data_IF_379442722260
#
_entry.id   IF_379442722260
#
_cell.length_a   1.000
_cell.length_b   1.000
_cell.length_c   1.000
_cell.angle_alpha   90.00
_cell.angle_beta   90.00
_cell.angle_gamma   90.00
#
_symmetry.space_group_name_H-M   'P 1'
#
loop_
_entity.id
_entity.type
_entity.pdbx_description
1 polymer ?
#
# COMPACT_ATOMS: atom_id res chain seq x y z
N UNK A 1 -22.42 30.97 6.80
CA UNK A 1 -23.09 29.44 7.51
C UNK A 1 -22.38 28.57 6.18
N UNK A 2 -21.76 28.37 4.82
CA UNK A 2 -21.04 27.54 4.26
C UNK A 2 -20.33 26.66 4.92
N UNK A 3 -19.43 27.89 5.50
CA UNK A 3 -18.30 27.24 5.74
C UNK A 3 -18.61 26.88 7.66
N UNK A 4 -19.56 26.99 8.41
CA UNK A 4 -19.57 26.51 9.81
C UNK A 4 -19.89 25.16 9.40
N UNK A 5 -20.78 25.40 8.30
CA UNK A 5 -21.74 23.60 8.24
C UNK A 5 -20.57 22.31 7.84
N UNK A 6 -19.70 22.93 6.87
CA UNK A 6 -18.69 22.25 6.17
C UNK A 6 -17.67 21.47 7.35
N UNK A 7 -17.45 23.03 8.58
CA UNK A 7 -16.38 22.86 9.75
C UNK A 7 -17.24 21.69 11.04
N UNK A 8 -18.34 21.63 10.59
CA UNK A 8 -19.21 20.86 12.16
C UNK A 8 -19.24 19.31 10.75
N UNK A 9 -19.58 19.58 9.88
CA UNK A 9 -19.40 18.19 9.04
C UNK A 9 -18.31 17.00 9.16
N UNK A 10 -17.05 18.10 8.70
CA UNK A 10 -15.59 17.46 9.24
C UNK A 10 -15.22 16.90 10.69
N UNK A 11 -15.93 17.73 11.74
CA UNK A 11 -15.81 17.25 13.04
C UNK A 11 -16.58 16.21 13.53
N UNK A 12 -17.57 16.35 12.79
CA UNK A 12 -18.61 14.87 13.04
C UNK A 12 -18.06 14.12 12.74
N UNK A 13 -17.29 13.74 11.53
CA UNK A 13 -16.83 12.67 11.25
C UNK A 13 -15.26 12.50 11.36
N UNK A 14 -14.38 13.10 12.00
CA UNK A 14 -13.54 12.86 12.61
C UNK A 14 -13.60 12.25 13.94
N UNK A 15 -14.83 12.80 14.98
CA UNK A 15 -15.11 12.18 16.35
C UNK A 15 -16.22 10.79 16.27
N UNK A 16 -16.34 10.84 14.59
CA UNK A 16 -17.01 9.26 14.42
C UNK A 16 -15.75 8.26 14.00
N UNK A 17 -14.77 8.88 13.26
CA UNK A 17 -13.63 8.04 13.10
C UNK A 17 -12.69 7.65 14.41
N UNK A 18 -12.69 8.50 15.36
CA UNK A 18 -11.52 7.96 16.25
C UNK A 18 -12.59 7.26 17.29
N UNK A 19 -13.78 7.84 17.37
CA UNK A 19 -15.08 6.21 17.86
C UNK A 19 -15.01 5.23 17.65
N UNK A 20 -15.14 4.83 16.33
CA UNK A 20 -15.00 3.42 16.04
C UNK A 20 -13.34 2.84 16.07
N UNK A 21 -12.23 3.64 15.85
CA UNK A 21 -11.17 3.20 15.91
C UNK A 21 -10.82 2.90 17.16
N UNK A 22 -11.16 3.58 18.11
CA UNK A 22 -10.92 3.50 19.96
C UNK A 22 -11.69 2.39 19.45
N UNK A 23 -12.99 1.86 19.55
CA UNK A 23 -13.87 0.53 19.51
C UNK A 23 -13.06 -0.99 19.07
N UNK A 24 -12.06 -0.75 17.98
CA UNK A 24 -11.45 -1.30 17.55
C UNK A 24 -10.39 -1.51 17.75
N UNK A 25 -9.75 -1.25 18.15
CA UNK A 25 -8.23 -0.73 18.64
C UNK A 25 -8.33 -1.88 20.21
N UNK A 26 -9.35 -1.54 21.23
CA UNK A 26 -9.59 -2.48 22.27
C UNK A 26 -9.96 -4.14 21.89
N UNK A 27 -10.67 -4.07 20.64
CA UNK A 27 -10.27 -5.37 20.39
C UNK A 27 -9.84 -6.79 20.12
N UNK A 28 -9.85 -7.41 20.71
CA UNK A 28 -9.05 -8.62 20.76
C UNK A 28 -8.16 -8.77 19.04
N UNK A 29 -9.11 -8.58 18.10
CA UNK A 29 -8.88 -8.70 16.29
C UNK A 29 -8.48 -10.04 16.55
N UNK A 30 -7.41 -10.39 15.55
CA UNK A 30 -6.83 -11.66 15.13
C UNK A 30 -6.09 -12.21 15.63
N UNK A 31 -6.14 -12.91 16.61
CA UNK A 31 -5.11 -13.62 17.78
C UNK A 31 -3.79 -13.84 17.41
N UNK A 32 -4.04 -14.85 16.00
CA UNK A 32 -2.92 -15.09 16.28
C UNK A 32 -1.46 -14.71 14.87
N UNK A 33 -2.10 -13.43 14.78
CA UNK A 33 -1.01 -12.20 13.92
C UNK A 33 -0.71 -11.46 15.04
N UNK A 34 -1.73 -11.05 16.08
CA UNK A 34 -1.67 -10.20 17.36
C UNK A 34 -1.14 -10.82 18.48
N UNK A 35 -1.02 -12.20 18.40
CA UNK A 35 0.49 -12.90 19.24
C UNK A 35 1.48 -13.04 18.93
N UNK A 36 1.62 -12.72 17.79
CA UNK A 36 2.99 -12.33 16.71
C UNK A 36 3.42 -11.73 17.28
N UNK A 37 2.68 -10.17 16.64
CA UNK A 37 2.58 -8.74 17.11
C UNK A 37 3.37 -8.81 18.77
N UNK A 38 2.28 -8.94 19.62
CA UNK A 38 2.85 -9.14 21.32
C UNK A 38 4.16 -9.61 21.59
N UNK A 39 4.24 -10.64 21.02
CA UNK A 39 5.61 -11.16 21.05
C UNK A 39 6.50 -10.07 20.53
N UNK A 40 6.55 -10.31 19.59
CA UNK A 40 8.00 -9.43 18.53
C UNK A 40 7.85 -7.63 19.48
N UNK A 41 7.07 -7.22 20.27
CA UNK A 41 7.45 -5.39 21.08
C UNK A 41 7.20 -6.71 21.94
N UNK A 42 7.08 -7.16 22.81
CA UNK A 42 7.77 -7.76 23.82
C UNK A 42 9.08 -8.13 24.11
N UNK A 43 9.62 -8.63 23.22
CA UNK A 43 11.28 -8.99 22.99
C UNK A 43 12.20 -7.56 22.55
N UNK A 44 11.47 -6.50 21.64
CA UNK A 44 12.30 -5.51 21.68
C UNK A 44 12.23 -5.07 22.66
N UNK A 45 11.41 -4.91 23.55
CA UNK A 45 10.66 -3.77 24.84
C UNK A 45 12.59 -4.56 25.75
N UNK A 46 12.31 -5.76 25.98
CA UNK A 46 13.44 -7.43 26.80
C UNK A 46 14.66 -6.97 26.32
N UNK A 47 14.71 -7.44 24.71
CA UNK A 47 16.28 -7.26 24.73
C UNK A 47 16.91 -6.18 23.75
N UNK A 48 16.09 -5.23 22.97
CA UNK A 48 16.20 -4.01 21.88
C UNK A 48 15.81 -4.73 20.37
N UNK A 49 16.16 -3.77 19.61
CA UNK A 49 16.08 -3.78 18.77
C UNK A 49 16.89 -5.11 17.81
N UNK A 50 17.86 -4.92 18.07
CA UNK A 50 18.81 -5.95 17.49
C UNK A 50 19.16 -7.26 17.80
N UNK A 51 18.50 -7.68 19.24
CA UNK A 51 18.15 -9.09 19.45
C UNK A 51 16.86 -9.86 18.94
N UNK A 52 15.68 -8.79 18.60
CA UNK A 52 14.44 -9.54 17.88
C UNK A 52 14.31 -10.92 17.06
N UNK A 53 15.13 -10.64 16.49
CA UNK A 53 15.65 -11.83 15.31
C UNK A 53 15.98 -13.16 15.88
N UNK A 54 16.83 -13.07 17.15
CA UNK A 54 17.47 -14.28 17.82
C UNK A 54 16.23 -15.00 18.99
N UNK A 55 15.52 -13.60 19.43
CA UNK A 55 14.69 -14.38 20.88
C UNK A 55 13.54 -14.42 20.44
N UNK A 56 12.28 -14.13 18.92
CA UNK A 56 11.03 -14.06 18.44
C UNK A 56 11.33 -15.06 17.17
N UNK A 57 10.07 -15.35 16.63
CA UNK A 57 9.45 -15.56 15.55
C UNK A 57 10.30 -14.36 14.62
N UNK A 58 10.15 -12.98 14.78
CA UNK A 58 10.13 -11.54 13.80
C UNK A 58 10.71 -12.18 12.54
N UNK A 59 10.31 -11.99 11.35
CA UNK A 59 10.38 -12.42 9.73
C UNK A 59 10.18 -10.96 9.08
N UNK A 60 9.74 -10.10 9.96
CA UNK A 60 9.24 -8.70 9.00
C UNK A 60 10.98 -8.04 8.84
N UNK A 61 11.05 -7.74 7.85
CA UNK A 61 12.52 -6.77 7.78
C UNK A 61 12.71 -5.74 8.83
N UNK A 62 13.72 -4.86 9.31
CA UNK A 62 13.87 -4.51 10.29
C UNK A 62 13.32 -3.07 10.41
N UNK A 63 12.76 -2.57 9.60
CA UNK A 63 12.26 -1.17 10.11
C UNK A 63 11.34 -1.54 10.78
N UNK A 64 10.50 -2.22 11.09
CA UNK A 64 9.15 -2.88 11.78
C UNK A 64 9.40 -3.08 13.44
N UNK A 65 10.82 -3.33 13.75
CA UNK A 65 11.32 -3.52 15.00
C UNK A 65 11.85 -1.92 15.55
N UNK A 66 12.52 -1.43 14.74
CA UNK A 66 12.21 0.26 14.83
C UNK A 66 11.20 1.02 14.93
N UNK A 67 10.00 0.75 14.50
CA UNK A 67 8.72 0.93 14.69
C UNK A 67 7.85 0.70 15.83
N UNK A 68 7.82 -0.61 16.40
CA UNK A 68 7.82 -1.12 17.53
C UNK A 68 8.78 -0.28 18.93
N UNK A 69 9.85 -0.08 18.55
CA UNK A 69 10.58 0.42 20.00
C UNK A 69 10.22 1.21 20.74
N UNK A 70 9.45 2.87 19.96
CA UNK A 70 9.04 3.51 20.47
C UNK A 70 7.86 3.86 21.49
N UNK A 71 6.82 2.90 21.37
CA UNK A 71 5.30 2.32 21.46
C UNK A 71 5.44 1.37 22.51
N UNK A 72 7.03 0.69 22.62
CA UNK A 72 7.36 -0.60 23.65
C UNK A 72 7.76 0.35 24.86
N UNK A 73 9.04 1.74 24.33
CA UNK A 73 9.10 2.41 25.48
C UNK A 73 8.25 3.51 26.59
N UNK A 74 7.05 3.57 25.34
CA UNK A 74 5.66 4.96 26.15
C UNK A 74 4.90 3.77 26.71
N UNK A 75 4.74 2.16 26.45
CA UNK A 75 3.51 1.00 26.80
C UNK A 75 4.52 0.81 28.05
N UNK A 76 5.53 0.76 28.74
CA UNK A 76 6.51 0.53 29.93
C UNK A 76 6.28 1.76 30.71
N UNK A 77 6.50 2.60 30.30
CA UNK A 77 6.44 3.93 31.47
C UNK A 77 4.55 4.67 31.70
N UNK A 78 4.10 4.02 30.82
CA UNK A 78 2.38 3.61 30.89
C UNK A 78 2.09 2.36 32.16
N UNK A 79 2.64 1.46 31.88
CA UNK A 79 2.80 0.51 32.41
C UNK A 79 3.07 0.51 34.00
N UNK A 80 4.25 0.77 34.42
CA UNK A 80 4.62 1.64 35.63
C UNK A 80 4.04 2.57 36.26
N UNK A 81 3.24 3.23 35.85
CA UNK A 81 2.12 4.25 36.59
C UNK A 81 0.66 3.17 36.87
N UNK A 82 0.51 1.59 36.34
CA UNK A 82 -0.43 1.03 37.25
C UNK A 82 -1.35 0.89 35.73
N UNK A 83 -1.43 1.57 35.15
CA UNK A 83 -2.47 1.44 33.23
C UNK A 83 -1.62 0.73 32.54
N UNK A 84 -1.00 -0.56 32.75
CA UNK A 84 -0.62 -1.45 32.11
C UNK A 84 -1.45 -2.67 31.85
N UNK A 85 -1.76 -3.58 31.21
CA UNK A 85 -2.48 -5.13 31.12
C UNK A 85 -2.64 -5.13 29.87
N UNK A 86 -3.64 -6.48 29.23
CA UNK A 86 -3.40 -7.37 28.07
C UNK A 86 -4.24 -5.97 27.14
N UNK A 87 -5.42 -5.78 27.21
CA UNK A 87 -5.78 -4.63 26.83
C UNK A 87 -5.06 -3.48 26.34
N UNK A 88 -4.26 -2.76 27.08
CA UNK A 88 -3.08 -1.74 26.86
C UNK A 88 -2.22 -2.33 25.99
N UNK A 89 -1.80 -3.53 26.59
CA UNK A 89 -0.48 -3.58 25.59
C UNK A 89 -1.35 -4.49 24.22
N UNK A 90 -2.33 -4.63 24.08
CA UNK A 90 -2.77 -5.06 22.45
C UNK A 90 -3.26 -3.34 21.88
N UNK A 91 -3.61 -2.21 22.59
CA UNK A 91 -3.78 -1.34 21.90
C UNK A 91 -2.23 -0.49 21.15
N UNK A 92 -0.93 -0.67 21.98
CA UNK A 92 -0.26 -0.37 21.94
C UNK A 92 0.39 -0.76 20.66
N UNK A 93 0.34 -2.45 20.44
CA UNK A 93 0.51 -3.27 19.31
C UNK A 93 -0.06 -2.54 18.13
N UNK A 94 -1.35 -2.24 18.06
CA UNK A 94 -2.20 -1.87 17.13
C UNK A 94 -1.97 0.13 16.59
N UNK A 95 -1.13 0.63 17.67
CA UNK A 95 -1.02 2.33 17.09
C UNK A 95 -0.29 2.58 16.03
N UNK A 96 0.67 1.99 15.83
CA UNK A 96 1.55 2.17 14.91
C UNK A 96 1.03 2.31 13.20
N UNK A 97 -0.17 0.94 12.81
CA UNK A 97 -0.72 1.16 12.31
C UNK A 97 -1.72 2.11 11.60
N UNK A 98 -2.09 2.37 12.91
CA UNK A 98 -3.06 3.67 12.85
C UNK A 98 -2.47 5.04 12.50
N UNK A 99 -1.48 5.18 12.91
CA UNK A 99 -0.76 6.62 13.08
C UNK A 99 -0.49 6.63 11.46
N UNK A 100 0.27 5.66 10.80
CA UNK A 100 0.30 5.38 9.29
C UNK A 100 -0.85 5.98 8.19
N UNK A 101 -2.04 4.95 9.08
CA UNK A 101 -3.77 5.39 8.16
C UNK A 101 -3.68 6.68 8.06
N UNK A 102 -3.88 7.93 9.55
CA UNK A 102 -3.42 8.77 9.31
C UNK A 102 -2.58 9.79 8.93
N UNK A 103 -1.08 9.24 8.65
CA UNK A 103 -0.47 9.26 7.56
C UNK A 103 -0.76 9.26 5.98
N UNK A 104 -1.66 8.39 5.88
CA UNK A 104 -1.81 8.12 4.34
C UNK A 104 -3.21 9.52 4.06
N UNK A 105 -4.12 9.22 5.14
CA UNK A 105 -4.96 10.46 4.36
C UNK A 105 -4.41 11.35 4.77
N UNK A 106 -3.59 12.10 5.20
CA UNK A 106 -2.71 13.11 4.99
C UNK A 106 -1.64 13.23 3.73
N UNK A 107 -1.66 12.63 3.09
CA UNK A 107 -0.45 12.42 2.06
C UNK A 107 -1.97 12.79 0.93
N UNK A 108 -2.81 12.19 1.06
CA UNK A 108 -3.75 11.77 -0.13
C UNK A 108 -5.05 13.59 0.14
N UNK A 109 -5.09 14.19 1.81
CA UNK A 109 -5.29 15.13 1.63
C UNK A 109 -4.01 15.82 0.99
N UNK A 110 -2.85 16.07 0.73
CA UNK A 110 -1.90 16.76 0.45
C UNK A 110 -1.73 17.07 -1.19
N UNK A 111 -2.00 15.68 -2.11
CA UNK A 111 -2.34 15.37 -3.18
C UNK A 111 -3.13 16.09 -3.61
N UNK A 112 -4.14 15.90 -3.29
CA UNK A 112 -5.60 16.33 -3.29
C UNK A 112 -5.28 18.50 -3.39
N UNK A 113 -5.18 18.89 -2.26
CA UNK A 113 -4.44 20.49 -2.46
C UNK A 113 -3.40 20.99 -3.64
N UNK A 114 -2.61 19.94 -3.86
CA UNK A 114 -1.27 20.34 -4.68
C UNK A 114 -2.30 20.29 -6.29
N UNK A 115 -3.35 19.68 -6.19
CA UNK A 115 -4.67 20.02 -6.99
C UNK A 115 -5.36 21.32 -6.89
N UNK A 116 -5.17 21.72 -6.32
CA UNK A 116 -6.11 22.76 -6.03
C UNK A 116 -7.50 22.26 -6.08
N UNK A 117 -8.12 21.15 -5.32
CA UNK A 117 -9.22 20.68 -5.06
C UNK A 117 -10.09 21.61 -3.85
N UNK A 118 -11.06 21.59 -3.60
CA UNK A 118 -11.66 22.53 -2.43
C UNK A 118 -11.50 21.46 -1.01
N UNK A 119 -12.06 21.81 -0.10
CA UNK A 119 -11.95 21.49 1.09
C UNK A 119 -12.83 20.18 1.14
N UNK A 120 -14.47 20.33 0.90
CA UNK A 120 -14.63 18.84 0.85
C UNK A 120 -14.50 17.92 0.21
N UNK A 121 -13.66 17.99 -0.78
CA UNK A 121 -13.21 17.14 -1.78
C UNK A 121 -12.07 16.39 -1.12
N UNK A 122 -11.20 17.06 -0.20
CA UNK A 122 -10.09 16.81 0.21
C UNK A 122 -10.76 15.49 1.46
N UNK A 123 -11.44 15.92 1.97
CA UNK A 123 -12.42 15.66 3.32
C UNK A 123 -12.86 14.38 2.52
N UNK A 124 -13.83 13.99 1.42
CA UNK A 124 -14.31 13.04 1.01
C UNK A 124 -12.99 11.80 0.49
N UNK A 125 -11.63 12.22 0.12
CA UNK A 125 -10.83 11.22 -0.67
C UNK A 125 -10.17 10.86 0.80
N UNK A 126 -10.05 11.50 1.94
CA UNK A 126 -9.00 11.22 3.16
C UNK A 126 -10.33 10.23 3.91
N UNK A 127 -11.48 10.79 4.04
CA UNK A 127 -12.71 9.94 4.49
C UNK A 127 -12.91 8.47 3.41
N UNK A 128 -12.88 8.39 2.37
CA UNK A 128 -12.86 7.43 1.53
C UNK A 128 -11.74 6.20 2.11
N UNK A 129 -10.58 6.24 2.43
CA UNK A 129 -9.57 6.15 2.26
C UNK A 129 -9.97 5.32 4.18
N UNK A 130 -9.99 6.03 5.31
CA UNK A 130 -10.19 6.34 6.63
C UNK A 130 -11.31 5.02 7.18
N UNK A 131 -12.65 5.17 6.42
CA UNK A 131 -13.72 4.64 6.44
C UNK A 131 -13.89 3.30 5.72
N UNK A 132 -13.08 3.13 4.94
CA UNK A 132 -12.91 2.00 3.80
C UNK A 132 -12.73 0.79 4.79
N UNK A 133 -13.67 -0.17 4.40
CA UNK A 133 -13.81 -1.73 5.39
C UNK A 133 -12.78 -2.01 5.20
N UNK A 134 -11.69 -2.31 4.14
CA UNK A 134 -10.62 -2.98 4.00
C UNK A 134 -9.26 -2.72 5.26
N UNK A 135 -9.59 -1.12 5.05
CA UNK A 135 -8.74 -0.63 6.25
C UNK A 135 -9.23 -0.80 7.64
N UNK A 136 -10.60 -0.27 8.15
CA UNK A 136 -10.99 -0.71 9.13
C UNK A 136 -10.63 -2.08 9.97
N UNK A 137 -11.14 -3.37 9.04
CA UNK A 137 -11.15 -4.40 8.97
C UNK A 137 -9.47 -4.60 9.34
N UNK A 138 -8.71 -4.64 8.37
CA UNK A 138 -7.01 -5.06 8.76
C UNK A 138 -6.28 -4.41 9.36
N UNK A 139 -6.41 -2.94 9.43
CA UNK A 139 -5.55 -2.06 10.43
C UNK A 139 -6.24 -2.19 11.96
N UNK A 140 -7.06 -1.45 11.68
CA UNK A 140 -8.04 -1.51 13.09
C UNK A 140 -8.33 -2.53 13.96
N UNK A 141 -9.53 -3.52 13.40
CA UNK A 141 -9.80 -4.92 14.00
C UNK A 141 -8.56 -5.77 14.25
N UNK A 142 -8.09 -5.78 13.11
CA UNK A 142 -6.83 -7.43 12.89
C UNK A 142 -5.52 -6.77 13.65
N UNK A 143 -5.60 -5.49 13.40
CA UNK A 143 -4.28 -5.21 13.87
C UNK A 143 -2.81 -5.17 12.60
N UNK A 144 -3.00 -5.42 11.80
CA UNK A 144 -2.14 -5.56 10.53
C UNK A 144 -1.48 -4.43 10.01
N UNK A 145 0.07 -4.50 10.40
CA UNK A 145 0.59 -3.43 9.71
C UNK A 145 0.95 -2.74 8.72
N UNK A 146 -0.13 -3.61 7.45
CA UNK A 146 -0.02 -3.74 6.46
C UNK A 146 -0.14 -1.59 6.06
N UNK A 147 -1.05 -1.05 6.52
CA UNK A 147 -0.54 0.37 6.29
C UNK A 147 1.12 0.83 6.41
N UNK A 148 2.12 0.51 7.45
CA UNK A 148 2.95 0.89 7.41
C UNK A 148 3.80 1.14 6.04
N UNK A 149 4.21 -0.05 5.27
CA UNK A 149 4.69 -0.19 3.72
C UNK A 149 3.65 0.56 2.92
N UNK A 150 2.68 0.56 2.99
CA UNK A 150 1.72 1.36 2.05
C UNK A 150 2.04 2.45 2.02
N UNK A 151 2.30 3.39 3.77
CA UNK A 151 2.02 4.79 3.93
C UNK A 151 3.97 4.84 2.67
N UNK A 152 4.20 4.15 2.98
CA UNK A 152 6.17 4.57 2.42
C UNK A 152 5.88 4.59 0.69
N UNK A 153 4.86 3.26 0.15
CA UNK A 153 5.07 2.54 -1.13
C UNK A 153 3.81 4.41 -1.81
N UNK A 154 3.31 4.53 -1.14
CA UNK A 154 1.86 5.97 -1.30
C UNK A 154 3.42 7.05 -1.50
N UNK A 155 3.72 7.26 -0.67
CA UNK A 155 4.92 8.71 -0.13
C UNK A 155 5.86 9.07 -1.70
N UNK A 156 6.43 7.51 -2.06
CA UNK A 156 7.27 7.72 -2.79
C UNK A 156 6.66 8.25 -4.06
N UNK A 157 5.71 6.90 -4.77
CA UNK A 157 4.97 7.77 -5.61
C UNK A 157 4.42 8.39 -5.76
N UNK A 158 3.98 9.25 -5.14
CA UNK A 158 3.55 11.08 -4.55
C UNK A 158 4.77 11.92 -4.75
N UNK A 159 5.78 11.31 -4.30
CA UNK A 159 6.61 12.20 -4.20
C UNK A 159 7.44 12.26 -5.80
N UNK A 160 7.33 11.02 -6.49
CA UNK A 160 8.01 11.52 -8.07
C UNK A 160 6.87 12.08 -8.54
N UNK A 161 5.30 11.49 -8.33
CA UNK A 161 4.40 12.08 -9.58
C UNK A 161 4.56 13.61 -9.15
N UNK A 162 4.21 13.95 -8.16
CA UNK A 162 4.16 16.07 -7.99
C UNK A 162 5.74 16.74 -8.44
N UNK A 163 6.40 15.60 -7.90
CA UNK A 163 7.96 16.20 -8.32
C UNK A 163 8.01 16.33 -9.67
N UNK A 164 7.65 15.26 -10.80
CA UNK A 164 8.00 15.22 -12.13
C UNK A 164 6.79 16.60 -13.13
N UNK A 165 5.58 16.56 -12.20
CA UNK A 165 4.45 17.41 -12.50
C UNK A 165 5.37 19.13 -12.31
N UNK A 166 6.20 19.48 -10.59
CA UNK A 166 6.72 20.61 -10.98
C UNK A 166 8.13 20.94 -11.32
N UNK A 167 8.54 20.17 -12.09
CA UNK A 167 9.91 20.21 -12.57
C UNK A 167 9.23 20.82 -14.33
N UNK A 168 8.09 20.09 -14.72
CA UNK A 168 7.55 20.29 -15.74
C UNK A 168 7.22 21.43 -16.00
N UNK A 169 6.55 22.42 -14.67
CA UNK A 169 6.53 23.71 -14.84
C UNK A 169 7.44 24.60 -14.48
N UNK A 170 8.23 24.06 -13.82
CA UNK A 170 9.52 25.17 -13.39
C UNK A 170 10.84 25.11 -13.95
N UNK A 171 11.79 26.10 -14.41
CA UNK A 171 13.24 25.67 -14.96
C UNK A 171 13.61 25.13 -14.00
N UNK A 172 13.34 24.40 -13.24
CA UNK A 172 14.12 24.25 -11.57
C UNK A 172 15.06 23.31 -12.25
N UNK A 173 16.35 23.84 -11.15
CA UNK A 173 17.77 23.22 -10.71
C UNK A 173 18.03 22.04 -10.80
N UNK A 174 18.72 21.23 -11.80
CA UNK A 174 18.79 19.48 -11.47
C UNK A 174 18.82 19.32 -10.00
N UNK A 175 19.75 19.96 -9.19
CA UNK A 175 19.91 19.53 -7.53
C UNK A 175 18.36 19.46 -7.13
N UNK A 176 17.45 20.15 -7.46
CA UNK A 176 16.09 19.69 -6.52
C UNK A 176 15.62 18.78 -7.32
N UNK A 177 15.55 18.26 -8.88
CA UNK A 177 15.42 17.09 -9.58
C UNK A 177 15.70 15.92 -9.30
N UNK A 178 17.10 15.96 -8.40
CA UNK A 178 17.93 14.47 -7.85
C UNK A 178 17.02 14.27 -6.40
N UNK A 179 17.00 15.56 -5.75
CA UNK A 179 17.10 15.13 -4.42
C UNK A 179 15.59 14.81 -4.06
N UNK A 180 14.39 15.16 -5.29
CA UNK A 180 13.17 14.48 -5.05
C UNK A 180 12.97 13.33 -5.51
N UNK A 181 13.87 12.96 -6.53
CA UNK A 181 14.02 11.24 -6.66
C UNK A 181 15.17 10.46 -5.76
N UNK A 182 15.74 10.71 -5.23
CA UNK A 182 16.47 10.58 -3.87
C UNK A 182 15.06 10.21 -2.77
N UNK A 183 14.60 11.30 -2.18
CA UNK A 183 13.50 10.87 -1.94
C UNK A 183 12.60 9.93 -2.15
N UNK A 184 12.42 10.08 -3.14
CA UNK A 184 10.92 9.03 -3.87
C UNK A 184 11.88 7.37 -3.30
N UNK A 185 12.70 6.99 -3.74
CA UNK A 185 13.61 5.94 -3.42
C UNK A 185 13.89 5.41 -2.43
N UNK A 186 14.35 6.70 -1.05
CA UNK A 186 14.35 6.63 0.27
C UNK A 186 12.86 6.09 0.61
N UNK A 187 11.80 6.15 0.37
CA UNK A 187 10.71 5.79 0.86
C UNK A 187 10.42 4.51 0.26
N UNK A 188 10.52 4.21 -0.70
CA UNK A 188 10.31 3.00 -1.17
C UNK A 188 11.32 1.56 -0.71
N UNK A 189 12.59 2.09 -0.44
CA UNK A 189 13.58 1.42 0.74
C UNK A 189 13.20 1.19 2.05
N UNK A 190 11.88 2.16 2.54
CA UNK A 190 11.77 2.16 3.81
C UNK A 190 10.39 0.85 3.52
N UNK A 191 9.70 1.20 2.63
CA UNK A 191 8.68 0.56 2.31
C UNK A 191 8.91 -0.98 2.14
N UNK A 192 10.04 -1.71 1.63
CA UNK A 192 10.81 -2.94 1.29
C UNK A 192 11.72 -3.30 2.42
N UNK A 193 11.70 -2.39 3.39
CA UNK A 193 12.62 -2.32 4.84
C UNK A 193 11.14 -2.77 6.04
N UNK A 194 10.05 -2.42 5.60
CA UNK A 194 8.92 -2.96 6.51
C UNK A 194 8.71 -3.66 5.80
N UNK A 195 8.68 -4.41 4.76
CA UNK A 195 7.59 -5.66 4.13
C UNK A 195 8.01 -5.99 3.07
N UNK A 196 9.09 -7.12 2.81
CA UNK A 196 9.31 -7.16 0.96
C UNK A 196 7.70 -6.73 -0.21
N UNK A 197 7.34 -7.26 0.50
CA UNK A 197 6.13 -6.22 -0.61
C UNK A 197 6.32 -5.06 -1.28
N UNK A 198 7.08 -4.11 -1.21
CA UNK A 198 7.77 -2.97 -1.80
C UNK A 198 8.38 -3.27 -2.89
N UNK A 199 9.36 -4.16 -3.24
CA UNK A 199 10.32 -4.92 -4.27
C UNK A 199 9.78 -4.94 -5.28
N UNK A 200 8.28 -5.03 -5.66
CA UNK A 200 7.50 -5.26 -6.82
C UNK A 200 7.38 -4.09 -7.38
N UNK A 201 7.75 -2.77 -6.65
CA UNK A 201 7.86 -1.25 -6.86
C UNK A 201 9.51 -0.90 -7.33
N UNK A 202 9.72 -1.36 -7.20
CA UNK A 202 11.63 -1.01 -7.31
C UNK A 202 11.63 -0.57 -9.08
N UNK A 203 11.72 -1.87 -10.05
CA UNK A 203 11.95 -1.31 -11.73
C UNK A 203 10.93 -0.80 -11.90
N UNK A 204 9.47 -0.26 -11.41
CA UNK A 204 8.72 0.79 -12.28
C UNK A 204 9.37 2.21 -11.53
N UNK A 205 9.67 2.48 -10.15
CA UNK A 205 10.60 3.75 -9.52
C UNK A 205 11.59 3.84 -10.45
N UNK A 206 12.31 2.49 -11.40
CA UNK A 206 13.80 3.19 -12.16
C UNK A 206 13.16 3.38 -13.25
N UNK A 207 12.02 2.68 -14.32
CA UNK A 207 11.58 3.31 -15.46
C UNK A 207 11.20 4.43 -15.09
N UNK A 208 10.65 5.20 -13.77
CA UNK A 208 9.86 6.89 -14.25
C UNK A 208 11.58 7.33 -13.59
N UNK A 209 12.23 6.99 -12.66
CA UNK A 209 14.03 7.73 -12.47
C UNK A 209 14.72 8.27 -14.05
N UNK A 210 14.78 6.73 -14.74
CA UNK A 210 15.16 6.72 -16.02
C UNK A 210 14.58 8.03 -17.09
N UNK A 211 12.88 7.85 -17.14
CA UNK A 211 11.82 8.85 -18.10
C UNK A 211 12.12 10.43 -17.63
N UNK A 212 12.52 10.45 -16.33
CA UNK A 212 12.35 11.99 -16.04
C UNK A 212 13.43 12.25 -16.26
N UNK A 213 14.69 11.63 -15.72
CA UNK A 213 15.79 12.09 -15.35
C UNK A 213 17.31 11.40 -15.37
N UNK A 214 16.89 10.67 -16.70
CA UNK A 214 17.53 9.25 -17.62
C UNK A 214 18.51 9.01 -16.21
N UNK A 215 19.58 8.34 -16.81
CA UNK A 215 20.15 6.97 -16.17
C UNK A 215 21.42 7.85 -14.79
N UNK A 216 21.51 9.30 -14.48
CA UNK A 216 22.08 10.08 -13.14
C UNK A 216 20.84 9.88 -12.00
N UNK A 217 19.59 10.21 -13.04
CA UNK A 217 18.29 10.01 -11.66
C UNK A 217 18.34 8.52 -11.24
N UNK A 218 18.27 7.63 -12.16
CA UNK A 218 18.19 6.17 -11.66
C UNK A 218 19.83 5.86 -10.62
N UNK A 219 20.77 6.41 -10.83
CA UNK A 219 22.10 6.08 -9.94
C UNK A 219 21.89 6.67 -9.06
N UNK A 220 21.36 7.90 -8.89
CA UNK A 220 21.15 8.88 -7.62
C UNK A 220 20.24 8.08 -6.20
N UNK A 221 18.86 7.24 -7.39
CA UNK A 221 17.64 6.94 -6.24
C UNK A 221 18.59 5.69 -6.12
N UNK A 222 19.41 4.79 -7.03
CA UNK A 222 19.64 3.37 -6.37
C UNK A 222 20.43 3.50 -5.12
N UNK A 223 21.10 4.47 -5.29
CA UNK A 223 22.22 4.91 -4.19
C UNK A 223 21.68 5.10 -3.09
N UNK A 224 20.63 6.19 -3.30
CA UNK A 224 19.68 6.43 -1.97
C UNK A 224 18.98 4.97 -1.20
N UNK A 225 18.45 4.03 -1.85
CA UNK A 225 17.54 3.31 -1.74
C UNK A 225 19.05 2.47 -0.78
N UNK A 226 19.95 2.20 -1.19
CA UNK A 226 21.38 1.62 -0.97
C UNK A 226 21.69 1.79 0.33
N UNK A 227 21.77 3.38 0.60
CA UNK A 227 22.38 4.09 1.99
C UNK A 227 21.18 3.95 2.85
N UNK A 228 19.81 3.77 2.38
CA UNK A 228 18.91 3.74 3.96
C UNK A 228 18.90 2.28 3.91
N UNK A 229 19.09 1.19 3.48
CA UNK A 229 19.48 0.16 3.71
C UNK A 229 20.53 -0.23 4.56
N UNK A 230 21.26 0.04 4.38
CA UNK A 230 22.66 0.58 4.96
C UNK A 230 22.90 0.78 6.72
N UNK A 231 22.09 2.14 6.35
CA UNK A 231 21.68 2.70 7.67
C UNK A 231 21.11 1.62 8.36
N UNK A 232 19.48 1.23 8.21
CA UNK A 232 18.62 0.44 9.03
C UNK A 232 19.38 -1.35 9.18
N UNK A 233 20.25 -1.46 8.41
CA UNK A 233 20.54 -2.78 8.74
C UNK A 233 22.00 -2.17 10.00
N UNK A 234 23.10 -1.57 9.75
CA UNK A 234 24.21 -1.07 10.39
C UNK A 234 23.93 -1.93 11.93
N UNK A 235 22.83 -1.29 12.95
CA UNK A 235 23.11 -2.07 13.93
C UNK A 235 23.26 -3.45 13.75
N UNK A 236 22.53 -3.75 13.07
CA UNK A 236 22.77 -5.79 12.90
C UNK A 236 23.74 -6.40 12.55
N UNK A 237 24.34 -5.36 11.81
CA UNK A 237 25.83 -5.42 11.14
C UNK A 237 27.31 -5.08 12.25
N UNK A 238 26.56 -4.44 13.25
CA UNK A 238 27.54 -4.01 14.32
C UNK A 238 27.39 -5.22 15.33
N UNK A 239 26.23 -5.73 15.64
CA UNK A 239 26.19 -6.58 16.36
C UNK A 239 26.33 -8.12 16.05
N UNK A 240 26.88 -8.35 14.72
CA UNK A 240 26.70 -9.86 13.96
C UNK A 240 25.34 -10.59 13.86
N UNK A 241 24.19 -9.63 13.51
CA UNK A 241 23.22 -10.47 13.75
C UNK A 241 22.36 -10.49 12.35
N UNK A 242 23.19 -9.74 11.36
CA UNK A 242 22.34 -9.34 10.06
C UNK A 242 22.23 -10.76 9.29
N UNK A 243 22.93 -11.54 9.37
CA UNK A 243 22.58 -12.94 9.03
C UNK A 243 21.22 -13.82 9.56
N UNK A 244 21.00 -13.41 10.82
CA UNK A 244 19.97 -13.75 11.26
C UNK A 244 18.69 -12.79 10.77
N UNK A 245 18.52 -11.75 10.65
CA UNK A 245 17.69 -11.27 10.29
C UNK A 245 17.62 -11.75 8.46
N UNK A 246 18.38 -12.40 7.24
CA UNK A 246 18.43 -12.50 6.23
C UNK A 246 17.57 -13.68 5.98
N UNK A 247 18.14 -14.68 7.11
CA UNK A 247 17.72 -15.74 7.38
C UNK A 247 15.86 -15.88 7.82
N UNK A 248 15.86 -15.28 9.03
CA UNK A 248 14.16 -15.21 9.16
C UNK A 248 13.15 -14.82 7.62
N UNK A 249 13.76 -13.21 7.15
CA UNK A 249 12.79 -12.95 6.01
C UNK A 249 12.93 -13.65 5.37
N UNK A 250 14.08 -14.61 4.54
CA UNK A 250 14.08 -15.35 3.62
C UNK A 250 13.29 -16.61 3.94
N UNK A 251 13.65 -17.23 5.27
CA UNK A 251 12.80 -18.14 5.54
C UNK A 251 11.32 -18.05 5.60
N UNK A 252 10.49 -17.01 5.78
CA UNK A 252 9.43 -17.05 5.78
C UNK A 252 8.66 -16.53 4.47
N UNK A 253 9.37 -16.18 3.60
CA UNK A 253 9.28 -16.29 1.84
C UNK A 253 8.34 -17.50 1.54
N UNK A 254 9.53 -18.28 1.88
CA UNK A 254 9.32 -20.04 1.77
C UNK A 254 8.70 -20.67 2.60
N UNK A 255 8.57 -20.04 3.75
CA UNK A 255 7.49 -20.60 4.93
C UNK A 255 6.13 -21.15 4.66
N UNK A 256 5.46 -21.10 3.14
CA UNK A 256 4.37 -21.24 2.67
C UNK A 256 4.06 -21.58 1.17
N UNK A 257 5.21 -22.52 0.52
CA UNK A 257 5.69 -23.16 -0.36
C UNK A 257 4.16 -23.26 -1.51
N UNK A 258 3.19 -22.62 -1.12
CA UNK A 258 1.76 -23.01 -1.67
C UNK A 258 1.12 -21.70 -2.87
N UNK A 259 0.42 -22.15 -3.84
CA UNK A 259 0.16 -21.45 -5.57
C UNK A 259 -0.64 -20.13 -4.67
N UNK A 260 -1.19 -20.13 -3.36
CA UNK A 260 -1.65 -19.59 -2.95
C UNK A 260 -1.69 -19.39 -1.19
N UNK A 261 -1.70 -18.50 -0.41
CA UNK A 261 -1.93 -18.99 1.45
C UNK A 261 -3.38 -17.82 0.83
N UNK A 262 -4.41 -18.27 1.33
CA UNK A 262 -5.55 -17.76 1.23
C UNK A 262 -5.49 -16.64 0.15
N UNK A 263 -5.15 -16.02 -0.48
CA UNK A 263 -4.90 -15.10 -1.20
C UNK A 263 -5.81 -15.16 -2.45
N UNK A 264 -7.21 -14.82 -2.88
CA UNK A 264 -8.24 -14.88 -3.81
C UNK A 264 -7.64 -14.43 -4.66
N UNK A 265 -6.55 -15.02 -5.44
CA UNK A 265 -6.31 -14.49 -6.75
C UNK A 265 -6.45 -15.68 -7.79
N UNK A 266 -5.60 -16.10 -8.73
CA UNK A 266 -6.02 -16.95 -10.20
C UNK A 266 -5.90 -18.10 -9.84
N UNK A 267 -4.73 -18.35 -8.51
CA UNK A 267 -4.52 -19.98 -7.94
C UNK A 267 -5.24 -20.61 -7.57
N UNK A 268 -6.73 -20.14 -7.25
CA UNK A 268 -7.66 -20.94 -6.61
C UNK A 268 -8.32 -21.21 -7.87
N UNK A 269 -8.02 -20.68 -9.40
CA UNK A 269 -8.99 -21.69 -9.90
C UNK A 269 -7.94 -23.39 -10.31
N UNK A 270 -6.94 -23.33 -9.61
CA UNK A 270 -6.30 -24.25 -9.89
C UNK A 270 -5.56 -25.39 -8.88
N UNK A 271 -6.34 -24.79 -7.50
CA UNK A 271 -6.00 -25.52 -6.38
C UNK A 271 -5.18 -24.43 -5.87
N UNK A 272 -5.79 -23.37 -5.00
CA UNK A 272 -4.74 -22.76 -4.00
C UNK A 272 -3.71 -23.28 -2.94
N UNK A 273 -4.00 -24.61 -2.61
CA UNK A 273 -2.70 -24.74 -1.40
C UNK A 273 -2.06 -25.86 -2.49
N UNK A 274 -1.70 -25.93 -3.91
CA UNK A 274 -0.74 -26.68 -4.70
C UNK A 274 0.55 -26.23 -4.32
N UNK A 275 1.44 -27.35 -4.41
CA UNK A 275 2.92 -26.46 -4.38
C UNK A 275 3.43 -25.91 -5.23
N UNK A 276 3.86 -24.52 -5.40
CA UNK A 276 4.09 -23.69 -5.91
C UNK A 276 5.32 -24.17 -6.76
N UNK A 277 6.20 -24.72 -6.48
CA UNK A 277 7.47 -25.12 -7.41
C UNK A 277 7.23 -26.82 -7.71
N UNK A 278 6.11 -27.60 -7.80
CA UNK A 278 5.70 -28.76 -8.36
C UNK A 278 5.54 -28.59 -9.85
N UNK A 279 6.12 -29.41 -10.64
CA UNK A 279 6.14 -28.92 -12.03
C UNK A 279 4.59 -29.06 -12.56
N UNK A 280 3.91 -28.22 -13.17
CA UNK A 280 2.82 -28.06 -13.72
C UNK A 280 2.23 -28.21 -14.91
N UNK A 281 2.91 -27.94 -15.76
CA UNK A 281 2.81 -27.53 -17.43
C UNK A 281 4.58 -27.91 -18.06
N UNK A 282 4.76 -29.33 -18.73
CA UNK A 282 6.30 -29.62 -18.49
C UNK A 282 6.62 -29.43 -17.57
N UNK A 283 8.27 -28.84 -17.48
CA UNK A 283 8.94 -28.29 -16.35
C UNK A 283 8.58 -27.26 -15.82
N UNK A 284 7.46 -26.33 -16.36
CA UNK A 284 7.34 -25.32 -15.61
C UNK A 284 6.12 -25.36 -14.58
N UNK A 285 7.20 -24.92 -13.11
CA UNK A 285 6.10 -24.61 -12.18
C UNK A 285 4.83 -23.28 -12.08
N UNK A 286 4.22 -23.34 -11.10
CA UNK A 286 3.21 -22.37 -11.04
C UNK A 286 3.81 -20.93 -10.90
N UNK A 287 4.95 -21.35 -9.75
CA UNK A 287 5.59 -20.10 -9.56
C UNK A 287 6.09 -19.62 -10.86
N UNK A 288 6.62 -20.07 -11.87
CA UNK A 288 7.50 -19.93 -13.11
C UNK A 288 6.36 -19.14 -13.84
N UNK A 289 5.02 -20.12 -13.83
CA UNK A 289 3.98 -19.22 -14.79
C UNK A 289 3.57 -18.10 -14.11
N UNK A 290 3.13 -18.13 -12.75
CA UNK A 290 2.98 -16.48 -11.83
C UNK A 290 3.81 -15.61 -12.33
N UNK A 291 5.32 -15.57 -12.24
CA UNK A 291 6.51 -14.78 -12.67
C UNK A 291 6.17 -14.04 -13.70
N UNK A 292 5.99 -15.30 -14.83
CA UNK A 292 5.95 -14.63 -16.62
C UNK A 292 4.69 -14.06 -16.61
N UNK A 293 3.48 -14.14 -16.63
CA UNK A 293 2.67 -13.18 -16.03
C UNK A 293 2.04 -11.89 -15.45
N UNK A 294 3.16 -12.00 -14.77
CA UNK A 294 3.54 -10.88 -13.68
C UNK A 294 4.35 -9.50 -14.70
N UNK A 295 5.60 -10.27 -15.01
CA UNK A 295 6.51 -9.90 -15.92
C UNK A 295 5.63 -9.28 -17.22
N UNK A 296 5.07 -9.70 -17.93
CA UNK A 296 4.07 -9.38 -19.16
C UNK A 296 3.54 -8.59 -18.85
N UNK A 297 2.53 -8.43 -17.88
CA UNK A 297 2.06 -7.27 -17.11
C UNK A 297 2.71 -6.00 -16.56
N UNK A 298 3.68 -6.20 -16.14
CA UNK A 298 4.63 -5.29 -15.84
C UNK A 298 4.99 -4.62 -16.76
N UNK A 299 5.58 -5.53 -17.62
CA UNK A 299 6.17 -4.45 -19.21
C UNK A 299 5.08 -3.96 -20.02
N UNK A 300 3.89 -4.37 -20.39
CA UNK A 300 2.64 -3.61 -20.45
C UNK A 300 2.52 -2.45 -20.17
N UNK A 301 2.47 -2.56 -18.81
CA UNK A 301 1.97 -1.42 -18.19
C UNK A 301 3.33 -0.43 -17.76
N UNK A 302 4.18 -0.65 -17.79
CA UNK A 302 5.36 0.18 -18.14
C UNK A 302 5.69 1.05 -19.53
N UNK A 303 5.21 0.00 -20.69
CA UNK A 303 5.46 0.51 -21.72
C UNK A 303 4.64 1.26 -22.51
N UNK A 304 3.29 1.20 -21.44
CA UNK A 304 2.39 1.88 -21.89
C UNK A 304 2.14 3.55 -21.09
N UNK A 305 2.89 3.66 -19.84
CA UNK A 305 3.21 4.63 -19.36
C UNK A 305 4.53 5.40 -19.88
N UNK A 306 5.44 4.62 -20.60
CA UNK A 306 6.35 5.30 -21.89
C UNK A 306 5.79 6.09 -23.09
N UNK A 307 4.73 5.01 -23.05
CA UNK A 307 4.03 5.41 -24.37
C UNK A 307 3.16 7.01 -24.70
N UNK A 308 2.98 6.94 -23.09
CA UNK A 308 1.63 8.26 -22.84
C UNK A 308 2.87 9.64 -22.28
N UNK A 309 3.79 8.86 -21.71
CA UNK A 309 5.12 10.07 -21.37
C UNK A 309 5.56 10.87 -22.95
N UNK A 310 6.09 9.93 -23.77
CA UNK A 310 6.16 10.17 -25.19
C UNK A 310 5.12 11.14 -25.84
N UNK A 311 3.65 10.88 -26.01
CA UNK A 311 2.65 11.47 -26.37
C UNK A 311 2.23 12.78 -25.68
N UNK A 312 2.52 12.99 -24.91
CA UNK A 312 2.40 14.10 -24.01
C UNK A 312 3.55 15.07 -23.38
N UNK A 313 4.45 15.61 -24.44
CA UNK A 313 5.64 16.41 -24.22
C UNK A 313 6.52 16.09 -23.27
N UNK A 314 6.53 14.59 -22.56
CA UNK A 314 7.50 13.77 -22.03
C UNK A 314 7.06 14.57 -20.41
N UNK A 315 5.52 14.22 -20.34
CA UNK A 315 4.96 14.79 -18.98
C UNK A 315 3.80 13.52 -18.89
N UNK A 316 4.17 13.06 -17.21
CA UNK A 316 2.92 12.14 -17.23
C UNK A 316 2.33 12.66 -15.96
N UNK A 317 1.16 12.82 -15.64
CA UNK A 317 -0.25 13.64 -14.28
C UNK A 317 0.02 12.69 -13.12
N UNK A 318 0.35 12.89 -12.04
CA UNK A 318 0.17 12.53 -10.72
C UNK A 318 -0.78 11.45 -10.58
N UNK A 319 -1.90 11.11 -11.43
CA UNK A 319 -3.09 10.27 -11.77
C UNK A 319 -2.32 8.93 -12.33
N UNK A 320 -1.88 8.94 -13.65
CA UNK A 320 -1.02 8.27 -14.23
C UNK A 320 -0.15 7.08 -13.48
N UNK A 321 0.89 8.23 -13.07
CA UNK A 321 1.79 7.22 -12.05
C UNK A 321 0.95 6.52 -10.79
N UNK A 322 0.13 7.38 -10.39
CA UNK A 322 -0.42 6.52 -9.34
C UNK A 322 -1.27 5.27 -9.70
N UNK A 323 -1.87 5.13 -11.08
CA UNK A 323 -3.13 3.99 -11.58
C UNK A 323 -1.48 3.33 -12.07
N UNK A 324 -0.42 3.29 -12.47
CA UNK A 324 0.38 2.51 -13.20
C UNK A 324 0.71 1.77 -12.01
N UNK A 325 1.61 2.05 -10.52
CA UNK A 325 1.81 1.54 -9.42
C UNK A 325 0.54 0.85 -9.13
N UNK A 326 -0.36 0.89 -8.99
CA UNK A 326 -1.75 0.48 -8.37
C UNK A 326 -2.24 -0.94 -9.12
N UNK A 327 -1.50 -0.42 -10.48
CA UNK A 327 -1.96 -1.67 -11.64
C UNK A 327 -0.96 -2.64 -11.16
N UNK A 328 0.58 -2.44 -11.10
CA UNK A 328 1.60 -3.00 -10.75
C UNK A 328 1.27 -4.09 -9.27
N UNK A 329 1.33 -3.44 -8.08
CA UNK A 329 0.28 -4.15 -6.88
C UNK A 329 -0.83 -5.28 -7.57
N UNK A 330 -1.30 -4.51 -7.75
CA UNK A 330 -2.37 -5.72 -8.80
C UNK A 330 -2.38 -6.94 -9.21
N UNK A 331 -1.28 -6.25 -10.44
CA UNK A 331 -0.56 -7.68 -11.13
C UNK A 331 0.19 -8.73 -10.22
N UNK A 332 0.72 -8.21 -9.09
CA UNK A 332 1.39 -9.05 -8.52
C UNK A 332 0.64 -9.61 -7.62
N UNK A 333 -0.24 -9.45 -7.24
CA UNK A 333 -1.72 -10.00 -6.28
C UNK A 333 -2.21 -11.25 -7.18
N UNK A 334 -2.57 -10.21 -8.60
CA UNK A 334 -3.28 -11.91 -9.26
C UNK A 334 -2.20 -13.13 -9.80
N UNK A 335 -1.23 -12.61 -10.37
CA UNK A 335 0.18 -13.90 -10.59
C UNK A 335 0.38 -14.26 -10.03
N UNK A 336 1.45 -13.99 -8.78
CA UNK A 336 2.42 -13.91 -7.98
C UNK A 336 1.99 -15.63 -6.98
N UNK A 337 2.79 -16.45 -6.75
CA UNK A 337 2.24 -17.66 -5.81
C UNK A 337 2.66 -17.13 -4.21
N UNK A 338 2.57 -17.54 -3.41
CA UNK A 338 3.36 -17.10 -2.25
C UNK A 338 2.35 -16.52 -1.30
N UNK A 339 0.86 -15.75 -1.82
CA UNK A 339 0.33 -14.55 -1.22
C UNK A 339 -0.71 -14.82 -0.32
N UNK A 340 -0.62 -14.07 0.79
CA UNK A 340 -1.87 -14.01 1.78
C UNK A 340 -2.97 -13.10 0.88
N UNK A 341 -4.05 -13.19 2.18
CA UNK A 341 -5.29 -12.50 1.78
C UNK A 341 -5.29 -10.66 1.51
N UNK A 342 -4.31 -10.22 2.75
CA UNK A 342 -3.85 -8.62 2.94
C UNK A 342 -3.12 -8.38 1.50
N UNK A 343 -2.43 -9.17 1.07
CA UNK A 343 -1.02 -8.55 0.34
C UNK A 343 -2.03 -7.84 -0.87
N UNK A 344 -3.22 -7.41 -1.45
CA UNK A 344 -3.56 -6.42 -1.76
C UNK A 344 -3.54 -5.32 -2.00
N UNK A 345 -3.78 -5.16 -0.22
CA UNK A 345 -4.11 -4.00 0.44
C UNK A 345 -3.27 -2.65 -0.02
N UNK A 346 -1.90 -2.63 -0.51
CA UNK A 346 -1.02 -1.99 -1.15
C UNK A 346 -1.96 -0.51 -2.22
N UNK A 347 -2.87 -1.91 -3.26
CA UNK A 347 -3.60 -1.09 -3.92
C UNK A 347 -4.59 -0.01 -3.11
N UNK A 348 -5.40 -0.13 -2.24
CA UNK A 348 -6.16 0.85 -2.09
C UNK A 348 -5.80 2.30 -1.81
N UNK A 349 -4.32 2.55 -0.49
CA UNK A 349 -4.32 3.88 -0.90
C UNK A 349 -4.02 4.69 -1.79
N UNK A 350 -3.48 3.84 -3.06
CA UNK A 350 -2.65 4.09 -4.64
C UNK A 350 -3.91 4.40 -5.24
N UNK A 351 -4.87 3.92 -5.35
CA UNK A 351 -6.16 4.10 -5.51
C UNK A 351 -7.25 5.01 -4.82
N UNK A 352 -6.92 5.38 -4.16
CA UNK A 352 -8.32 6.48 -2.92
C UNK A 352 -8.29 7.49 -3.65
N UNK A 353 -7.50 8.53 -4.21
CA UNK A 353 -7.78 9.43 -4.65
C UNK A 353 -8.48 9.28 -5.70
N UNK A 354 -8.96 8.45 -6.33
CA UNK A 354 -9.49 7.93 -7.70
C UNK A 354 -11.23 8.16 -7.24
N UNK A 355 -11.56 8.12 -5.92
CA UNK A 355 -12.60 7.93 -5.35
C UNK A 355 -13.45 8.92 -5.93
N UNK A 356 -13.25 10.01 -6.33
CA UNK A 356 -14.16 11.52 -6.50
C UNK A 356 -13.58 11.79 -7.76
N UNK A 357 -13.21 11.10 -8.82
CA UNK A 357 -13.09 11.05 -9.82
C UNK A 357 -13.99 10.62 -10.70
N UNK A 358 -14.12 10.16 -12.22
CA UNK A 358 -14.51 9.99 -12.76
C UNK A 358 -15.63 8.05 -12.25
N UNK A 359 -16.62 7.60 -12.55
CA UNK A 359 -17.26 6.43 -12.27
C UNK A 359 -17.09 5.51 -12.61
N UNK A 360 -15.92 5.07 -13.44
CA UNK A 360 -14.86 3.93 -13.59
C UNK A 360 -13.96 3.72 -12.42
N UNK A 361 -13.10 4.84 -12.49
CA UNK A 361 -12.24 5.12 -11.15
C UNK A 361 -12.78 4.36 -9.81
N UNK A 362 -14.01 5.14 -9.31
CA UNK A 362 -14.40 5.07 -8.42
C UNK A 362 -15.00 3.81 -8.13
N UNK A 363 -15.59 3.47 -9.28
CA UNK A 363 -16.15 1.94 -9.22
C UNK A 363 -14.64 0.60 -8.79
N UNK A 364 -13.50 0.95 -10.02
CA UNK A 364 -12.18 0.36 -9.46
C UNK A 364 -11.98 0.39 -8.14
N UNK A 365 -11.76 1.53 -7.43
CA UNK A 365 -11.49 1.84 -6.01
C UNK A 365 -12.41 1.10 -4.72
N UNK A 366 -13.87 1.06 -5.23
CA UNK A 366 -14.51 0.27 -4.53
C UNK A 366 -14.71 -0.97 -4.71
N UNK A 367 -14.05 -1.58 -6.12
CA UNK A 367 -13.97 -2.99 -6.24
C UNK A 367 -12.83 -3.40 -5.53
N UNK A 368 -11.77 -3.05 -5.64
CA UNK A 368 -10.68 -3.17 -4.89
C UNK A 368 -10.54 -3.35 -3.30
N UNK A 369 -11.13 -2.21 -2.82
CA UNK A 369 -11.53 -1.86 -1.14
C UNK A 369 -12.52 -3.64 -1.10
N UNK A 370 -13.69 -3.84 -1.82
CA UNK A 370 -14.37 -4.41 -1.01
C UNK A 370 -13.76 -5.97 -1.22
N UNK A 371 -12.68 -6.51 -2.28
CA UNK A 371 -11.87 -7.71 -2.77
C UNK A 371 -11.06 -7.81 -1.57
N UNK A 372 -10.47 -7.15 -0.92
CA UNK A 372 -9.42 -6.80 0.07
C UNK A 372 -9.95 -6.88 1.30
N UNK A 373 -11.10 -6.38 1.55
CA UNK A 373 -11.69 -6.76 2.81
C UNK A 373 -12.57 -8.05 2.57
N UNK A 374 -13.59 -8.80 1.76
CA UNK A 374 -13.61 -9.77 1.73
C UNK A 374 -12.95 -10.94 1.78
N UNK A 375 -11.93 -10.75 1.41
CA UNK A 375 -10.73 -12.04 1.07
C UNK A 375 -9.93 -12.26 2.63
N UNK A 376 -9.66 -10.57 3.54
CA UNK A 376 -9.47 -10.62 4.58
C UNK A 376 -10.82 -11.16 5.99
N UNK A 377 -12.13 -11.17 5.34
CA UNK A 377 -12.64 -11.22 6.07
C UNK A 377 -13.37 -12.98 6.17
N UNK A 378 -13.00 -13.10 5.13
CA UNK A 378 -13.31 -15.09 4.27
C UNK A 378 -12.42 -15.62 5.28
N UNK A 379 -11.26 -15.22 4.97
CA UNK A 379 -9.97 -15.84 6.34
C UNK A 379 -10.02 -15.78 7.59
N UNK A 380 -10.42 -14.29 8.41
CA UNK A 380 -10.85 -14.13 9.95
C UNK A 380 -11.79 -15.36 10.70
N UNK A 381 -12.95 -15.15 9.99
CA UNK A 381 -14.00 -16.10 10.19
C UNK A 381 -13.70 -17.67 10.77
N UNK A 382 -12.80 -18.51 10.18
CA UNK A 382 -12.65 -19.77 9.92
C UNK A 382 -11.14 -19.62 11.19
N UNK A 383 -10.40 -18.88 11.12
CA UNK A 383 -8.88 -19.13 11.87
C UNK A 383 -9.96 -18.88 13.51
N UNK A 384 -10.54 -17.82 13.98
CA UNK A 384 -11.01 -17.84 15.28
C UNK A 384 -12.34 -18.66 15.75
N UNK A 385 -13.01 -19.38 14.55
CA UNK A 385 -13.89 -20.60 15.01
C UNK A 385 -13.47 -21.79 15.39
N UNK A 386 -13.69 -22.02 17.16
CA UNK A 386 -13.18 -23.20 17.90
C UNK A 386 -13.39 -24.45 16.96
N UNK A 387 -15.03 -24.58 16.37
CA UNK A 387 -15.31 -25.74 15.72
C UNK A 387 -14.97 -25.79 14.14
N UNK A 388 -14.04 -25.37 13.88
CA UNK A 388 -13.94 -25.59 12.14
C UNK A 388 -12.42 -26.95 11.94
N UNK A 389 -13.37 -28.21 11.44
CA UNK A 389 -12.43 -29.13 10.81
C UNK A 389 -11.91 -28.83 9.85
N UNK A 390 -10.50 -29.14 9.77
CA UNK A 390 -10.32 -28.21 8.29
C UNK A 390 -9.65 -29.50 7.49
N UNK A 391 -10.70 -29.92 6.40
CA UNK A 391 -9.74 -30.68 5.46
C UNK A 391 -10.66 -30.08 3.91
N UNK A 392 -9.17 -29.47 3.18
CA UNK A 392 -10.33 -29.27 1.50
C UNK A 392 -10.94 -30.36 1.13
N UNK A 393 -12.68 -30.69 0.86
CA UNK A 393 -13.04 -31.62 0.45
C UNK A 393 -12.34 -32.58 -0.81
N UNK A 394 -11.94 -33.45 -0.66
CA UNK A 394 -11.39 -34.39 -1.74
C UNK A 394 -9.82 -33.95 -2.27
N UNK A 395 -8.98 -32.96 -1.63
CA UNK A 395 -7.90 -33.17 -1.35
C UNK A 395 -7.36 -33.40 -0.16
N UNK A 396 -7.10 -34.72 -0.41
CA UNK A 396 -6.45 -35.08 0.64
C UNK A 396 -5.18 -34.46 0.87
N UNK A 397 -4.82 -33.81 1.95
CA UNK A 397 -3.76 -32.97 2.07
C UNK A 397 -2.21 -33.95 1.97
N UNK A 398 -1.92 -33.21 0.68
CA UNK A 398 -0.35 -33.49 0.07
C UNK A 398 0.01 -33.37 1.68
N UNK A 399 0.45 -34.01 2.30
CA UNK A 399 1.33 -33.81 3.88
C UNK A 399 1.67 -32.58 4.13
N UNK A 400 0.20 -31.50 4.70
CA UNK A 400 0.41 -31.26 5.29
C UNK A 400 0.57 -30.50 6.62
N UNK A 401 1.53 -29.98 7.16
CA UNK A 401 1.79 -29.65 8.45
C UNK A 401 0.08 -29.34 9.13
N UNK A 402 -0.18 -30.27 10.46
CA UNK A 402 -1.72 -30.55 10.89
C UNK A 402 -2.34 -29.45 11.46
N UNK A 403 -1.69 -28.25 11.48
CA UNK A 403 -2.02 -26.54 11.63
C UNK A 403 -2.64 -26.08 10.38
N UNK A 404 -2.74 -26.67 9.01
CA UNK A 404 -3.43 -26.09 7.86
C UNK A 404 -4.33 -26.96 7.38
N UNK A 405 -4.51 -28.06 8.11
CA UNK A 405 -5.50 -29.03 7.45
C UNK A 405 -7.09 -28.13 7.51
N UNK A 406 -7.49 -27.68 6.67
CA UNK A 406 -8.94 -26.81 6.78
C UNK A 406 -9.97 -28.02 5.88
N UNK A 407 -10.90 -27.75 6.59
CA UNK A 407 -11.93 -28.36 5.84
C UNK A 407 -13.47 -27.28 5.24
N UNK A 408 -13.29 -26.71 4.38
CA UNK A 408 -14.31 -26.13 3.36
C UNK A 408 -15.76 -26.28 3.66
N UNK A 409 -16.42 -25.72 4.08
CA UNK A 409 -18.04 -26.38 3.69
C UNK A 409 -18.54 -25.78 2.52
N UNK A 410 -19.26 -26.41 1.99
CA UNK A 410 -19.64 -25.61 0.29
C UNK A 410 -20.37 -24.51 0.22
N UNK A 411 -20.61 -24.22 0.62
CA UNK A 411 -20.99 -22.50 1.25
C UNK A 411 -19.66 -21.56 1.32
N UNK A 412 -18.71 -21.92 2.01
CA UNK A 412 -17.51 -21.39 2.15
C UNK A 412 -16.64 -21.13 0.70
N UNK A 413 -17.05 -22.23 0.44
CA UNK A 413 -16.32 -22.90 -1.21
C UNK A 413 -16.99 -21.69 -2.34
N UNK A 414 -18.15 -21.44 -2.33
CA UNK A 414 -19.06 -20.72 -2.95
C UNK A 414 -18.31 -19.43 -2.84
N UNK A 415 -18.15 -19.17 -1.30
CA UNK A 415 -18.28 -17.19 -0.86
C UNK A 415 -16.84 -16.85 -1.58
N UNK A 416 -15.65 -17.69 -1.11
CA UNK A 416 -14.32 -17.72 -1.88
C UNK A 416 -14.19 -17.50 -3.03
N UNK A 417 -15.03 -19.06 -4.40
CA UNK A 417 -14.71 -18.55 -5.45
C UNK A 417 -15.21 -17.76 -6.09
N UNK A 418 -16.75 -17.01 -5.38
CA UNK A 418 -17.44 -15.98 -5.88
C UNK A 418 -16.19 -14.74 -5.90
N UNK A 419 -15.54 -14.44 -4.37
CA UNK A 419 -14.58 -13.47 -4.58
C UNK A 419 -13.46 -13.71 -5.18
N UNK A 420 -12.95 -14.45 -5.38
CA UNK A 420 -11.58 -14.84 -6.50
C UNK A 420 -12.22 -14.78 -8.19
N UNK A 421 -12.95 -15.10 -8.00
CA UNK A 421 -13.92 -14.42 -9.91
C UNK A 421 -14.01 -12.86 -9.68
N UNK A 422 -14.61 -11.88 -8.56
CA UNK A 422 -14.89 -10.85 -8.41
C UNK A 422 -13.68 -10.17 -8.35
N UNK A 423 -12.12 -10.72 -8.16
CA UNK A 423 -10.58 -10.11 -7.97
C UNK A 423 -10.63 -9.85 -9.35
N UNK A 424 -11.01 -11.16 -9.83
CA UNK A 424 -10.14 -11.55 -11.49
C UNK A 424 -10.95 -10.54 -12.62
N UNK A 425 -12.23 -10.57 -12.05
CA UNK A 425 -13.24 -9.80 -12.88
C UNK A 425 -13.07 -8.15 -12.93
N UNK A 426 -12.19 -7.51 -11.77
CA UNK A 426 -12.04 -6.13 -11.55
C UNK A 426 -10.82 -6.08 -12.12
N UNK A 427 -9.50 -6.76 -11.54
CA UNK A 427 -8.54 -6.89 -12.41
C UNK A 427 -8.67 -6.76 -14.37
N UNK A 428 -9.38 -7.31 -14.65
CA UNK A 428 -9.67 -7.59 -16.28
C UNK A 428 -10.32 -6.58 -16.46
N UNK A 429 -10.85 -5.69 -16.02
CA UNK A 429 -11.63 -4.67 -16.36
C UNK A 429 -10.72 -3.59 -16.63
N UNK A 430 -9.94 -3.35 -15.08
CA UNK A 430 -8.80 -2.25 -14.93
C UNK A 430 -8.11 -2.44 -15.65
N UNK A 431 -7.50 -3.69 -16.31
CA UNK A 431 -6.31 -3.73 -17.30
C UNK A 431 -6.27 -3.37 -18.13
N UNK A 432 -7.87 -3.75 -18.94
CA UNK A 432 -8.07 -3.71 -20.16
C UNK A 432 -8.21 -2.44 -20.54
N UNK A 433 -9.45 -1.63 -19.63
CA UNK A 433 -9.11 0.24 -19.55
C UNK A 433 -8.17 0.49 -19.44
N UNK A 434 -7.26 0.37 -19.20
CA UNK A 434 -5.70 0.98 -19.00
C UNK A 434 -5.20 0.60 -20.39
N UNK A 435 -5.23 -0.64 -21.02
CA UNK A 435 -4.05 -0.96 -21.86
C UNK A 435 -5.17 -0.15 -23.53
N UNK A 436 -6.45 -0.34 -23.31
CA UNK A 436 -6.71 -0.20 -24.68
C UNK A 436 -7.33 0.86 -24.77
N UNK A 437 -6.73 2.22 -23.84
CA UNK A 437 -7.69 3.49 -24.63
C UNK A 437 -6.34 3.84 -24.69
N UNK A 438 -6.99 4.50 -26.51
CA UNK A 438 -6.19 5.20 -26.84
C UNK A 438 -5.54 6.56 -26.47
N UNK A 439 -3.99 7.04 -26.50
CA UNK A 439 -3.47 7.96 -25.73
C UNK A 439 -4.40 9.43 -25.99
N UNK A 440 -5.12 10.06 -26.07
CA UNK A 440 -6.20 11.05 -26.36
C UNK A 440 -7.07 10.83 -25.30
N UNK A 441 -8.12 9.86 -25.03
CA UNK A 441 -9.36 9.31 -24.78
C UNK A 441 -9.11 9.18 -23.16
N UNK A 442 -8.33 7.98 -22.92
CA UNK A 442 -8.18 7.46 -21.48
C UNK A 442 -8.09 8.86 -20.53
N UNK A 443 -7.41 10.05 -20.81
CA UNK A 443 -7.36 11.24 -19.68
C UNK A 443 -8.27 12.18 -20.29
N UNK A 444 -8.84 12.07 -21.27
CA UNK A 444 -9.52 13.36 -21.49
C UNK A 444 -11.18 13.09 -20.79
N UNK A 445 -11.18 11.99 -21.13
CA UNK A 445 -12.30 11.11 -19.81
C UNK A 445 -12.03 11.56 -18.49
N UNK A 446 -10.83 11.97 -18.23
CA UNK A 446 -10.52 11.76 -16.91
C UNK A 446 -10.85 14.10 -16.43
N UNK A 447 -10.35 14.59 -17.57
CA UNK A 447 -10.48 16.00 -17.55
C UNK A 447 -11.71 16.54 -18.13
N UNK A 448 -12.69 16.04 -19.02
CA UNK A 448 -13.90 16.83 -19.63
C UNK A 448 -14.91 16.95 -18.42
N UNK A 449 -14.80 16.87 -17.37
CA UNK A 449 -15.71 17.29 -16.16
C UNK A 449 -15.13 18.88 -15.50
N UNK A 450 -14.03 19.32 -15.79
CA UNK A 450 -13.44 20.80 -15.25
C UNK A 450 -13.39 21.66 -16.44
N UNK A 451 -13.62 21.33 -17.51
CA UNK A 451 -13.43 22.13 -18.64
C UNK A 451 -14.73 22.84 -19.00
N UNK A 452 -15.98 22.92 -18.61
CA UNK A 452 -17.27 23.11 -18.98
C UNK A 452 -17.47 23.89 -17.50
N UNK A 453 -16.67 24.24 -16.41
CA UNK A 453 -17.17 25.66 -15.72
C UNK A 453 -16.27 26.21 -16.04
N UNK A 454 -17.27 27.78 -16.71
CA UNK A 454 -16.81 29.14 -17.46
C UNK A 454 -15.79 30.07 -16.91
N UNK A 455 -15.74 29.71 -14.92
CA UNK A 455 -14.89 30.60 -14.49
C UNK A 455 -13.89 30.64 -14.07
N UNK A 456 -12.95 29.73 -14.43
CA UNK A 456 -11.56 29.62 -14.51
C UNK A 456 -10.56 30.13 -15.50
N UNK A 457 -11.08 30.97 -15.97
CA UNK A 457 -9.76 31.65 -17.26
C UNK A 457 -10.01 33.22 -16.81
N UNK A 458 -10.42 33.71 -15.87
CA UNK A 458 -10.44 34.84 -15.03
C UNK A 458 -9.53 35.39 -14.21
N UNK A 459 -7.98 35.33 -14.40
CA UNK A 459 -7.04 35.39 -13.10
C UNK A 459 -5.93 35.14 -12.98
N UNK A 460 -5.19 34.97 -14.50
CA UNK A 460 -3.88 34.70 -14.72
C UNK A 460 -3.32 36.44 -15.31
N UNK A 461 -2.09 36.69 -14.49
CA UNK A 461 -1.66 37.83 -15.51
C UNK A 461 -0.97 37.35 -16.99
N UNK A 462 -1.30 38.20 -17.93
CA UNK A 462 -0.32 37.14 -19.30
C UNK A 462 0.72 37.63 -19.77
N UNK A 463 1.56 38.55 -18.56
CA UNK A 463 3.05 38.58 -18.68
C UNK A 463 3.86 38.96 -17.48
N UNK A 464 5.11 39.47 -17.95
CA UNK A 464 5.43 40.02 -16.56
C UNK A 464 5.05 41.16 -16.12
N UNK A 465 4.77 42.30 -17.41
CA UNK A 465 4.39 43.99 -16.83
C UNK A 465 3.09 43.93 -16.23
N UNK A 466 2.59 42.64 -15.61
CA UNK A 466 1.02 42.75 -14.41
C UNK A 466 1.48 42.41 -13.24
N UNK A 467 2.47 41.59 -13.04
CA UNK A 467 2.52 41.33 -11.79
C UNK A 467 3.84 42.68 -11.31
N UNK A 468 4.07 43.79 -11.58
CA UNK A 468 4.86 44.26 -11.17
C UNK A 468 3.85 45.52 -10.20
N UNK A 469 2.42 45.39 -10.96
CA UNK A 469 1.40 45.97 -10.45
C UNK A 469 0.92 46.12 -9.14
N UNK A 470 0.97 45.12 -9.10
CA UNK A 470 0.44 44.34 -7.16
C UNK A 470 1.57 44.60 -6.32
N UNK A 471 2.53 44.86 -6.55
CA UNK A 471 3.49 45.14 -5.24
C UNK A 471 3.49 46.45 -4.78
N UNK A 472 2.93 47.65 -5.90
CA UNK A 472 2.46 48.97 -4.94
C UNK A 472 1.75 49.62 -4.31
N UNK A 473 0.46 48.56 -4.05
CA UNK A 473 -0.76 48.85 -3.29
C UNK A 473 -0.95 48.29 -1.88
N UNK A 474 0.16 47.72 -1.34
CA UNK A 474 0.40 47.10 0.87
C UNK A 474 1.45 48.19 1.34
N UNK A 475 1.76 49.29 0.98
CA UNK A 475 1.86 50.44 1.53
C UNK A 475 1.50 51.52 2.45
N UNK A 476 0.18 51.20 2.20
CA UNK A 476 -0.75 51.89 2.65
C UNK A 476 -1.72 51.41 3.56
N UNK A 477 -1.92 50.44 5.13
CA UNK A 477 -3.03 51.02 5.85
C UNK A 477 -2.02 49.84 6.58
#
# INVERSE_FOLDING_TARGET
MKQKRNALILLIAAAAYLLLRWRLLLNPGMTFDLDLYRDWLSKVMQFGVWQVYRTSSMDYPPLYAYILAPFGWVYSAVAARGMGGPIAFTAFVKLPPLIFDLGIAGLLWRCMSLECKPIIVKAVVAAAYLFNPAVLFLTAYWGGPDSIHSFFILASFVTMAYGARFWSLSQSSGGRRFGTIGLAWGFLALAALMKPLGLPYFPLLLVFSVMFCGVRGAAIGMSTALLVGLVTFSPFLVHGDAVEVFRRVLTDIGAMPFTSSNAHNLWWLIGAWYYSEAPWIGPLTPTHVGLILFVLSYVALSWKAYRQYQLQDCVLSPQQILAVAAMVSFSFFIFSTHLHEHHLFATVPLLASFAVQNRVWRNVFVGVSLGVFINCWLHDIPMDSPHWPYTIGGMTSIEHPPRFNRTYYVGELVAIWSSVLFNLAVYAVTIMGVLRTGTKNWLARLYVDVSNQPSARAGWPNGPDDAAQLTESTDAY
#
